data_IF_625331521976
#
_entry.id   IF_625331521976
#
_cell.length_a   1.000
_cell.length_b   1.000
_cell.length_c   1.000
_cell.angle_alpha   90.00
_cell.angle_beta   90.00
_cell.angle_gamma   90.00
#
_symmetry.space_group_name_H-M   'P 1'
#
loop_
_entity.id
_entity.type
_entity.pdbx_description
1 polymer ?
#
# COMPACT_ATOMS: atom_id res chain seq x y z
N UNK A 1 -11.49 -20.72 4.99
CA UNK A 1 -11.57 -19.53 5.43
C UNK A 1 -10.44 -18.56 5.87
N UNK A 2 -10.30 -19.36 6.90
CA UNK A 2 -9.19 -18.72 8.21
C UNK A 2 -7.59 -18.30 7.47
N UNK A 3 -7.48 -19.51 6.19
CA UNK A 3 -5.97 -18.75 6.09
C UNK A 3 -5.42 -17.69 5.02
N UNK A 4 -6.74 -17.59 4.65
CA UNK A 4 -6.57 -16.31 3.82
C UNK A 4 -6.94 -15.02 4.30
N UNK A 5 -7.72 -14.93 5.24
CA UNK A 5 -7.85 -14.13 6.18
C UNK A 5 -6.83 -13.77 6.84
N UNK A 6 -6.32 -14.55 7.15
CA UNK A 6 -4.52 -14.86 7.94
C UNK A 6 -3.58 -14.02 7.29
N UNK A 7 -3.01 -14.21 5.91
CA UNK A 7 -2.82 -14.08 4.88
C UNK A 7 -2.84 -12.60 4.24
N UNK A 8 -3.72 -12.48 5.13
CA UNK A 8 -4.49 -10.58 3.91
C UNK A 8 -4.18 -9.82 5.34
N UNK A 9 -4.48 -9.98 6.46
CA UNK A 9 -3.66 -9.18 7.96
C UNK A 9 -2.29 -9.35 7.93
N UNK A 10 -1.86 -10.37 7.25
CA UNK A 10 -0.42 -10.00 7.33
C UNK A 10 0.28 -8.89 6.40
N UNK A 11 -0.41 -8.68 5.28
CA UNK A 11 -0.09 -8.18 3.85
C UNK A 11 0.12 -6.58 4.64
N UNK A 12 -1.65 -6.50 5.38
CA UNK A 12 -1.81 -4.94 5.40
C UNK A 12 -1.32 -4.62 6.62
N UNK A 13 -0.58 -5.52 7.94
CA UNK A 13 0.20 -5.04 8.87
C UNK A 13 1.62 -4.61 8.12
N UNK A 14 1.87 -5.05 7.02
CA UNK A 14 3.22 -5.36 6.26
C UNK A 14 3.49 -3.72 5.68
N UNK A 15 2.20 -3.42 5.13
CA UNK A 15 1.89 -2.08 3.94
C UNK A 15 1.62 -1.07 5.28
N UNK A 16 1.40 -1.02 6.10
CA UNK A 16 1.20 0.11 7.46
C UNK A 16 2.62 0.16 7.89
N UNK A 17 3.84 -0.43 7.57
CA UNK A 17 5.23 0.00 8.18
C UNK A 17 6.25 1.03 7.36
N UNK A 18 6.33 2.15 8.07
CA UNK A 18 7.02 2.68 7.55
C UNK A 18 8.62 3.05 7.85
N UNK A 19 9.15 3.64 7.13
CA UNK A 19 10.88 3.73 7.21
C UNK A 19 11.02 4.77 8.40
N UNK A 20 11.89 5.16 9.53
CA UNK A 20 12.00 6.09 9.94
C UNK A 20 12.02 7.46 9.37
N UNK A 21 11.42 8.51 9.61
CA UNK A 21 11.60 9.66 9.37
C UNK A 21 11.18 9.70 8.17
N UNK A 22 10.09 8.75 7.16
CA UNK A 22 9.76 8.78 5.68
C UNK A 22 8.43 9.17 5.76
N UNK A 23 7.93 10.19 6.08
CA UNK A 23 5.94 10.15 6.05
C UNK A 23 6.18 10.79 4.39
N UNK A 24 5.11 9.42 4.26
CA UNK A 24 4.19 9.60 3.11
C UNK A 24 3.24 11.02 2.99
N UNK A 25 3.32 11.41 1.81
CA UNK A 25 1.96 12.31 1.62
C UNK A 25 0.80 11.84 1.87
N UNK A 26 -0.16 12.35 1.64
CA UNK A 26 -1.52 11.90 1.81
C UNK A 26 -2.22 11.25 1.19
N UNK A 27 -1.98 11.78 -0.08
CA UNK A 27 -2.57 10.93 -1.79
C UNK A 27 -2.18 9.53 -1.81
N UNK A 28 -0.55 9.70 -1.40
CA UNK A 28 0.32 8.18 -1.55
C UNK A 28 -0.34 7.55 -0.23
N UNK A 29 -0.55 8.06 0.33
CA UNK A 29 -1.08 6.80 1.54
C UNK A 29 -2.64 6.34 1.58
N UNK A 30 -3.21 7.07 0.75
CA UNK A 30 -4.81 6.75 0.39
C UNK A 30 -4.52 5.99 -0.43
N UNK A 31 -3.53 5.97 -1.66
CA UNK A 31 -3.33 5.19 -2.98
C UNK A 31 -3.01 3.92 -1.68
N UNK A 32 -2.28 3.77 -1.67
CA UNK A 32 -1.51 2.41 -0.68
C UNK A 32 -2.39 1.60 0.00
N UNK A 33 -3.02 2.03 1.08
CA UNK A 33 -4.35 1.69 1.88
C UNK A 33 -5.69 1.26 0.95
N UNK A 34 -6.01 2.21 0.22
CA UNK A 34 -6.65 1.04 -1.00
C UNK A 34 -6.12 0.05 -1.80
N UNK A 35 -5.05 0.39 -1.96
CA UNK A 35 -4.88 -0.82 -2.86
C UNK A 35 -4.83 -2.28 -2.24
N UNK A 36 -4.50 -2.44 -0.84
CA UNK A 36 -4.17 -3.40 0.30
C UNK A 36 -5.36 -3.70 0.61
N UNK A 37 -6.43 -2.49 0.77
CA UNK A 37 -7.74 -2.74 1.46
C UNK A 37 -8.88 -3.43 0.40
N UNK A 38 -8.41 -3.48 -0.72
CA UNK A 38 -9.33 -4.27 -1.87
C UNK A 38 -8.47 -5.63 -2.25
N UNK A 39 -7.25 -5.84 -1.78
CA UNK A 39 -6.69 -7.23 -2.34
C UNK A 39 -6.05 -6.81 -3.46
N UNK A 40 -5.43 -5.74 -3.99
CA UNK A 40 -4.41 -6.07 -4.85
C UNK A 40 -2.91 -6.52 -5.06
N UNK A 41 -2.75 -6.63 -3.67
CA UNK A 41 -1.17 -6.80 -3.02
C UNK A 41 -0.99 -8.47 -2.78
N UNK A 42 -2.84 -9.10 -2.46
CA UNK A 42 -3.02 -10.75 -1.92
C UNK A 42 -2.43 -11.70 -2.86
N UNK A 43 -1.68 -11.41 -3.60
CA UNK A 43 -1.20 -12.30 -4.71
C UNK A 43 0.60 -12.07 -4.31
N UNK A 44 1.21 -11.32 -3.89
CA UNK A 44 2.42 -10.96 -3.62
C UNK A 44 3.02 -11.49 -1.90
N UNK A 45 4.24 -11.72 -2.24
CA UNK A 45 5.35 -12.45 -1.11
C UNK A 45 5.34 -11.45 -0.05
N UNK A 46 4.56 -11.51 0.96
CA UNK A 46 5.15 -11.08 2.35
C UNK A 46 5.81 -9.74 2.52
N UNK A 47 7.54 -10.27 1.82
CA UNK A 47 8.68 -9.78 1.60
C UNK A 47 8.97 -9.01 0.27
N UNK A 48 8.04 -8.93 -0.40
CA UNK A 48 7.98 -7.77 -1.65
C UNK A 48 6.65 -6.90 -1.30
N UNK A 49 6.28 -6.48 -0.27
CA UNK A 49 5.12 -5.65 -0.53
C UNK A 49 5.58 -4.76 -0.34
N UNK A 50 6.96 -4.29 0.32
CA UNK A 50 7.36 -2.72 0.33
C UNK A 50 7.80 -2.29 -1.32
N UNK A 51 8.45 -3.50 -2.15
CA UNK A 51 8.61 -3.37 -3.38
C UNK A 51 7.21 -2.57 -4.46
N UNK A 52 6.43 -3.72 -4.04
CA UNK A 52 5.10 -3.39 -4.52
C UNK A 52 4.77 -2.00 -4.54
N UNK A 53 4.80 -1.41 -2.94
CA UNK A 53 3.97 -0.08 -2.74
C UNK A 53 4.97 1.16 -3.93
N UNK A 54 6.49 0.92 -3.52
CA UNK A 54 7.42 1.92 -4.14
C UNK A 54 6.62 1.90 -5.91
N UNK A 55 7.15 0.36 -6.64
CA UNK A 55 6.37 -0.03 -7.85
C UNK A 55 5.27 0.93 -7.84
N UNK A 56 3.88 0.71 -7.21
CA UNK A 56 2.51 1.39 -7.57
C UNK A 56 2.36 3.06 -7.50
N UNK A 57 3.49 3.50 -6.25
CA UNK A 57 3.93 4.81 -6.29
C UNK A 57 4.47 5.56 -7.63
N UNK A 58 5.18 4.67 -8.08
CA UNK A 58 6.32 5.38 -9.05
C UNK A 58 5.13 5.26 -10.65
N UNK A 59 4.32 4.59 -10.65
CA UNK A 59 3.63 4.09 -11.18
C UNK A 59 2.26 5.28 -11.64
N UNK A 60 1.73 5.85 -10.53
CA UNK A 60 1.00 6.96 -10.61
C UNK A 60 0.88 8.09 -10.43
N UNK A 61 0.61 9.44 -11.55
CA UNK A 61 1.01 10.50 -11.28
C UNK A 61 0.39 11.33 -10.65
N UNK A 62 0.01 11.39 -9.30
CA UNK A 62 -0.62 12.21 -8.29
C UNK A 62 -0.99 13.82 -8.78
N UNK A 63 -0.94 14.19 -10.01
CA UNK A 63 -1.56 15.81 -10.47
C UNK A 63 -2.79 16.02 -10.02
N UNK A 64 -4.04 15.16 -10.21
CA UNK A 64 -5.35 15.21 -9.81
C UNK A 64 -5.65 15.71 -8.52
N UNK A 65 -4.95 15.16 -7.73
CA UNK A 65 -5.32 15.87 -5.91
C UNK A 65 -5.03 17.08 -5.87
N UNK A 66 -3.69 17.36 -6.25
CA UNK A 66 -3.35 19.04 -5.75
C UNK A 66 -4.88 20.21 -5.93
N UNK A 67 -5.31 19.71 -7.07
CA UNK A 67 -7.11 20.68 -7.35
C UNK A 67 -7.64 20.67 -6.47
N UNK A 68 -7.63 19.76 -5.49
CA UNK A 68 -8.92 19.29 -4.54
C UNK A 68 -8.30 19.60 -2.96
N UNK A 69 -7.10 20.11 -2.55
CA UNK A 69 -6.41 20.29 -1.62
C UNK A 69 -5.76 21.80 -1.70
#
# INVERSE_FOLDING_TARGET
RTQALLNRGARLTEVLKQPQYAPLPIEKQILVIYAAVNGFCDRMPLDRISQYEKAILNSVSFSILREFL
#
